data_IF_043616652522
#
_entry.id   IF_043616652522
#
_cell.length_a   1.000
_cell.length_b   1.000
_cell.length_c   1.000
_cell.angle_alpha   90.00
_cell.angle_beta   90.00
_cell.angle_gamma   90.00
#
_symmetry.space_group_name_H-M   'P 1'
#
loop_
_entity.id
_entity.type
_entity.pdbx_description
1 polymer ?
#
# COMPACT_ATOMS: atom_id res chain seq x y z
N UNK A 1 -3.55 9.79 23.32
CA UNK A 1 -2.82 9.79 22.65
C UNK A 1 -2.50 9.65 21.25
N UNK A 2 -1.93 8.11 21.36
CA UNK A 2 -1.80 7.33 19.69
C UNK A 2 -2.50 7.34 18.74
N UNK A 3 -3.99 7.05 19.20
CA UNK A 3 -5.47 6.83 18.36
C UNK A 3 -5.42 8.66 17.46
N UNK A 4 -5.07 9.52 18.08
CA UNK A 4 -4.99 11.13 17.65
C UNK A 4 -4.40 11.24 16.64
N UNK A 5 -2.77 10.67 16.94
CA UNK A 5 -1.95 11.29 15.78
C UNK A 5 -1.84 10.13 14.61
N UNK A 6 -2.63 8.76 15.22
CA UNK A 6 -3.23 8.20 13.88
C UNK A 6 -4.24 8.71 13.00
N UNK A 7 -5.27 8.76 13.73
CA UNK A 7 -6.50 9.85 13.03
C UNK A 7 -5.88 10.72 12.38
N UNK A 8 -4.96 11.80 12.62
CA UNK A 8 -4.52 12.89 12.23
C UNK A 8 -3.73 12.69 11.09
N UNK A 9 -2.85 11.77 10.90
CA UNK A 9 -1.60 11.59 10.11
C UNK A 9 -2.33 10.57 9.21
N UNK A 10 -2.73 9.71 9.65
CA UNK A 10 -2.80 8.52 8.30
C UNK A 10 -3.72 9.12 7.05
N UNK A 11 -5.06 10.23 7.44
CA UNK A 11 -5.67 10.51 6.00
C UNK A 11 -4.89 11.45 5.11
N UNK A 12 -3.51 12.32 5.74
CA UNK A 12 -2.45 12.88 4.87
C UNK A 12 -1.89 11.75 4.22
N UNK A 13 -1.02 10.84 5.05
CA UNK A 13 -0.80 9.57 3.94
C UNK A 13 -1.48 8.97 2.84
N UNK A 14 -2.80 8.73 2.96
CA UNK A 14 -3.48 8.12 2.14
C UNK A 14 -3.53 9.68 1.08
N UNK A 15 -3.57 10.82 0.77
CA UNK A 15 -3.82 11.34 -0.14
C UNK A 15 -2.98 11.65 -0.55
N UNK A 16 -1.96 11.71 0.16
CA UNK A 16 -0.25 11.21 -0.57
C UNK A 16 0.14 10.36 -1.48
N UNK A 17 -0.35 9.30 -1.12
CA UNK A 17 -0.31 7.89 -1.66
C UNK A 17 -1.08 8.13 -3.24
N UNK A 18 -2.62 8.95 -2.73
CA UNK A 18 -3.51 8.70 -3.70
C UNK A 18 -2.94 10.16 -5.05
N UNK A 19 -2.40 10.97 -4.19
CA UNK A 19 -2.07 11.92 -5.02
C UNK A 19 -0.47 11.47 -6.40
N UNK A 20 0.54 10.42 -5.36
CA UNK A 20 1.52 9.95 -6.29
C UNK A 20 1.14 9.18 -6.95
N UNK A 21 0.08 8.45 -7.37
CA UNK A 21 -0.79 7.77 -7.82
C UNK A 21 -0.86 8.29 -9.22
N UNK A 22 -1.75 9.58 -8.76
CA UNK A 22 -1.99 10.32 -10.10
C UNK A 22 -1.36 11.27 -10.80
N UNK A 23 0.11 11.39 -10.03
CA UNK A 23 0.95 12.02 -10.45
C UNK A 23 1.45 10.92 -11.51
N UNK A 24 1.88 9.35 -11.42
CA UNK A 24 2.76 8.66 -11.83
C UNK A 24 1.82 8.18 -12.90
N UNK A 25 0.53 8.09 -13.01
CA UNK A 25 -0.42 8.30 -14.42
C UNK A 25 -0.66 9.41 -15.07
N UNK A 26 -0.32 10.42 -14.66
CA UNK A 26 -0.32 11.52 -15.64
C UNK A 26 1.26 11.61 -16.35
N UNK A 27 2.03 11.36 -15.70
CA UNK A 27 3.73 11.36 -16.21
C UNK A 27 3.71 10.12 -17.50
N UNK A 28 3.46 9.01 -16.66
CA UNK A 28 3.25 7.91 -18.02
C UNK A 28 2.45 7.82 -19.47
N UNK A 29 1.44 8.46 -18.80
CA UNK A 29 -0.23 8.56 -19.50
C UNK A 29 0.33 10.19 -21.13
N UNK A 30 0.74 11.23 -20.41
CA UNK A 30 1.86 12.46 -21.17
C UNK A 30 3.45 11.65 -21.79
N UNK A 31 4.15 10.98 -21.86
CA UNK A 31 4.90 10.58 -22.24
C UNK A 31 4.81 9.17 -23.08
N UNK A 32 3.97 8.38 -23.00
CA UNK A 32 3.33 7.90 -23.77
C UNK A 32 2.29 8.57 -25.13
N UNK A 33 1.92 9.78 -25.01
CA UNK A 33 1.14 10.11 -25.79
C UNK A 33 2.08 10.61 -26.35
N UNK A 34 3.13 11.56 -26.10
CA UNK A 34 4.07 12.17 -26.74
C UNK A 34 5.05 11.20 -27.42
N UNK A 35 5.14 9.92 -26.92
CA UNK A 35 5.92 8.97 -28.00
C UNK A 35 5.52 8.89 -29.18
N UNK A 36 3.90 8.30 -28.82
CA UNK A 36 2.87 7.86 -29.74
C UNK A 36 2.80 9.19 -30.83
N UNK A 37 2.44 10.51 -30.43
CA UNK A 37 2.34 11.50 -31.72
C UNK A 37 3.79 11.58 -32.67
N UNK A 38 5.15 11.51 -31.80
CA UNK A 38 6.16 11.62 -32.89
C UNK A 38 6.15 10.21 -33.32
N UNK A 39 5.92 9.18 -33.39
CA UNK A 39 5.47 7.65 -33.63
C UNK A 39 4.72 7.58 -35.11
N UNK A 40 3.37 8.80 -35.01
CA UNK A 40 2.61 9.04 -35.84
C UNK A 40 3.41 9.79 -37.12
N UNK A 41 4.22 10.38 -36.62
CA UNK A 41 4.96 11.75 -37.70
C UNK A 41 6.67 10.71 -38.50
N UNK A 42 7.11 9.96 -37.33
CA UNK A 42 8.29 8.92 -38.24
C UNK A 42 8.25 7.55 -38.59
N UNK A 43 6.68 7.13 -38.24
CA UNK A 43 6.78 5.39 -38.62
C UNK A 43 7.27 4.90 -38.12
N UNK A 44 7.92 4.40 -37.09
CA UNK A 44 8.77 3.94 -36.42
C UNK A 44 7.76 2.80 -35.16
N UNK A 45 7.88 1.83 -35.08
CA UNK A 45 7.26 0.75 -34.42
C UNK A 45 8.11 0.94 -33.01
N UNK A 46 7.80 2.08 -31.98
CA UNK A 46 8.58 2.03 -30.79
C UNK A 46 7.03 1.15 -29.64
N UNK A 47 8.01 0.71 -28.50
CA UNK A 47 7.43 -0.57 -28.30
C UNK A 47 6.62 0.40 -26.42
N UNK A 48 5.89 1.75 -26.63
CA UNK A 48 5.24 2.15 -26.52
C UNK A 48 4.05 1.67 -25.27
N UNK A 49 3.42 0.55 -25.79
CA UNK A 49 2.24 -0.67 -25.37
C UNK A 49 3.01 -0.92 -23.68
N UNK A 50 4.59 -1.33 -23.99
CA UNK A 50 5.39 -2.07 -22.28
C UNK A 50 5.53 -0.81 -21.53
N UNK A 51 5.93 0.76 -21.49
CA UNK A 51 6.22 1.91 -21.13
C UNK A 51 5.19 2.14 -19.71
N UNK A 52 3.70 2.27 -21.02
CA UNK A 52 3.05 2.34 -20.72
C UNK A 52 2.16 1.61 -19.39
N UNK A 53 2.22 0.23 -19.67
CA UNK A 53 1.80 -0.91 -19.08
C UNK A 53 2.19 -1.07 -17.60
N UNK A 54 3.61 -0.45 -17.50
CA UNK A 54 4.63 -0.15 -16.57
C UNK A 54 4.00 0.65 -15.43
N UNK A 55 4.10 1.80 -16.30
CA UNK A 55 4.12 2.88 -15.64
C UNK A 55 2.20 2.63 -14.96
N UNK A 56 1.13 2.25 -15.38
CA UNK A 56 -0.67 2.48 -15.02
C UNK A 56 -0.05 1.14 -14.17
N UNK A 57 0.87 -0.15 -13.94
CA UNK A 57 0.69 -0.57 -12.91
C UNK A 57 1.38 -0.23 -11.41
N UNK A 58 2.47 0.66 -11.50
CA UNK A 58 3.04 1.40 -10.34
C UNK A 58 1.66 2.55 -10.38
N UNK A 59 1.38 3.05 -11.18
CA UNK A 59 -0.04 3.83 -10.72
C UNK A 59 -0.69 2.57 -9.48
N UNK A 60 -1.39 1.57 -10.53
CA UNK A 60 -2.04 1.11 -9.73
C UNK A 60 -1.77 0.72 -7.96
N UNK A 61 -0.59 0.38 -7.61
CA UNK A 61 -0.06 -0.06 -6.77
C UNK A 61 0.08 0.95 -5.31
N UNK A 62 0.41 2.29 -6.01
CA UNK A 62 0.09 3.31 -4.85
C UNK A 62 -1.22 3.74 -4.54
N UNK A 63 -2.31 3.45 -5.32
CA UNK A 63 -4.14 3.55 -5.18
C UNK A 63 -4.23 2.42 -4.76
N UNK A 64 -3.84 1.38 -4.51
CA UNK A 64 -4.17 0.04 -4.01
C UNK A 64 -3.54 0.21 -1.93
N UNK A 65 -2.29 0.98 -1.97
CA UNK A 65 -2.03 1.17 -1.04
C UNK A 65 -2.64 2.09 -0.14
N UNK A 66 -3.18 3.38 -0.68
CA UNK A 66 -4.20 4.01 -0.35
C UNK A 66 -4.93 3.72 0.05
N UNK A 67 -5.72 2.87 -0.54
CA UNK A 67 -7.12 2.08 -0.21
C UNK A 67 -7.14 0.83 0.67
N UNK A 68 -5.73 0.03 1.10
CA UNK A 68 -5.20 -0.32 2.34
C UNK A 68 -5.24 0.79 3.57
N UNK A 69 -4.91 1.53 3.10
CA UNK A 69 -4.69 2.66 4.62
C UNK A 69 -5.60 3.06 4.90
N UNK A 70 -7.06 2.98 3.66
CA UNK A 70 -8.17 3.84 4.21
C UNK A 70 -9.16 3.00 4.55
N UNK A 71 -8.69 1.09 4.71
CA UNK A 71 -9.58 0.37 4.67
C UNK A 71 -9.12 0.07 6.38
N UNK A 72 -8.16 0.58 6.95
CA UNK A 72 -7.08 0.28 8.29
C UNK A 72 -7.59 2.01 8.80
N UNK A 73 -7.87 2.89 8.33
CA UNK A 73 -8.42 3.96 9.03
C UNK A 73 -10.00 4.21 9.65
N UNK A 74 -10.59 3.46 8.21
CA UNK A 74 -12.03 3.12 8.69
C UNK A 74 -13.02 2.33 9.49
N UNK A 75 -11.78 1.01 9.89
CA UNK A 75 -12.39 0.65 11.06
C UNK A 75 -11.80 0.72 12.43
N UNK A 76 -12.44 0.32 13.55
CA UNK A 76 -11.60 0.52 15.10
C UNK A 76 -10.38 -0.27 14.92
N UNK A 77 -9.74 0.35 15.44
CA UNK A 77 -8.09 0.09 15.13
C UNK A 77 -7.87 -0.10 16.59
N UNK A 78 -8.43 0.14 17.37
CA UNK A 78 -8.18 -0.06 19.07
C UNK A 78 -9.01 -1.19 18.97
N UNK A 79 -10.07 -1.45 19.05
CA UNK A 79 -10.43 -3.07 19.14
C UNK A 79 -9.62 -4.27 18.44
N UNK A 80 -9.55 -3.77 17.11
CA UNK A 80 -8.99 -5.23 16.65
C UNK A 80 -7.78 -5.00 17.01
N UNK A 81 -6.83 -3.97 17.37
CA UNK A 81 -5.58 -4.24 18.09
C UNK A 81 -5.39 -5.06 19.20
N UNK A 82 -5.99 -4.69 19.81
CA UNK A 82 -6.77 -4.96 21.72
C UNK A 82 -6.96 -6.67 21.68
N UNK A 83 -7.47 -6.91 20.30
CA UNK A 83 -8.00 -8.43 20.52
C UNK A 83 -6.63 -9.04 19.80
N UNK A 84 -6.06 -8.59 18.72
CA UNK A 84 -5.15 -9.05 18.31
C UNK A 84 -3.54 -9.05 19.30
N UNK A 85 -3.23 -8.30 20.05
CA UNK A 85 -2.38 -8.15 21.26
C UNK A 85 -2.59 -9.50 22.16
N UNK A 86 -4.23 -9.48 22.34
CA UNK A 86 -4.35 -10.45 23.70
C UNK A 86 -4.16 -11.77 23.02
N UNK A 87 -4.33 -11.88 21.61
CA UNK A 87 -4.37 -13.78 21.16
C UNK A 87 -2.80 -13.92 21.10
N UNK A 88 -1.58 -12.78 20.92
CA UNK A 88 -0.59 -13.15 20.52
C UNK A 88 -0.13 -13.16 22.31
N UNK A 89 -0.23 -12.40 23.13
CA UNK A 89 0.07 -12.87 24.36
C UNK A 89 -0.87 -13.68 24.65
N UNK A 90 -1.61 -14.47 24.41
CA UNK A 90 -2.21 -16.13 24.91
C UNK A 90 -1.48 -17.06 24.23
N UNK A 91 -1.07 -16.94 23.08
CA UNK A 91 -0.30 -17.67 22.09
C UNK A 91 1.21 -17.86 22.95
N UNK A 92 1.90 -16.77 23.11
CA UNK A 92 3.31 -16.54 23.92
C UNK A 92 3.06 -17.14 25.48
N UNK A 93 2.24 -16.91 26.50
CA UNK A 93 1.99 -17.18 27.48
C UNK A 93 1.93 -19.53 27.59
N UNK A 94 1.18 -19.74 26.65
CA UNK A 94 1.40 -21.34 26.08
C UNK A 94 1.85 -21.88 26.07
N UNK A 95 2.60 -21.19 25.00
CA UNK A 95 4.10 -21.16 24.06
C UNK A 95 5.53 -21.54 25.15
N UNK A 96 5.12 -20.15 26.26
CA UNK A 96 6.34 -20.65 27.36
C UNK A 96 6.03 -21.39 28.53
N UNK A 97 4.52 -22.03 28.89
CA UNK A 97 4.66 -22.93 29.83
C UNK A 97 5.06 -24.27 28.82
N UNK A 98 4.30 -24.56 27.62
CA UNK A 98 4.80 -25.96 27.07
C UNK A 98 6.23 -25.81 26.93
N UNK A 99 7.39 -24.89 26.82
CA UNK A 99 8.61 -24.72 26.94
C UNK A 99 9.00 -24.99 28.40
N UNK A 100 8.33 -24.80 29.20
CA UNK A 100 9.11 -24.96 30.67
C UNK A 100 8.62 -26.28 30.67
N UNK A 101 7.65 -26.74 30.70
CA UNK A 101 7.25 -28.11 31.06
C UNK A 101 8.37 -29.23 30.51
N UNK A 102 9.04 -28.53 29.46
CA UNK A 102 9.66 -29.78 28.48
C UNK A 102 10.97 -29.25 28.95
N UNK A 103 11.23 -28.19 29.50
CA UNK A 103 12.81 -28.56 29.45
C UNK A 103 12.80 -27.94 31.43
N UNK A 104 12.28 -28.72 32.53
CA UNK A 104 12.37 -29.44 33.11
C UNK A 104 12.68 -30.83 33.53
N UNK A 105 13.82 -31.18 32.87
CA UNK A 105 14.52 -32.85 32.88
C UNK A 105 15.80 -33.22 32.37
#
# INVERSE_FOLDING_TARGET
MLHLVIERTLPTVISLCELMGIFVVAVSALGGFFQYCRGLITHRAVNIKADLANGLATSLEFKMAAEILKTVLVRDLNELLVLGAVILLRALLSLLIHFEMRGGG
#
